data_IF_545305728618
#
_entry.id   IF_545305728618
#
_cell.length_a   1.000
_cell.length_b   1.000
_cell.length_c   1.000
_cell.angle_alpha   90.00
_cell.angle_beta   90.00
_cell.angle_gamma   90.00
#
_symmetry.space_group_name_H-M   'P 1'
#
loop_
_entity.id
_entity.type
_entity.pdbx_description
1 polymer ?
#
# COMPACT_ATOMS: atom_id res chain seq x y z
N UNK A 1 -23.21 24.83 10.07
CA UNK A 1 -21.97 24.74 11.24
C UNK A 1 -21.85 23.28 11.16
N UNK A 2 -21.36 22.50 10.65
CA UNK A 2 -21.60 21.04 10.81
C UNK A 2 -20.38 20.04 11.83
N UNK A 3 -21.50 20.00 12.52
CA UNK A 3 -20.43 19.43 13.44
C UNK A 3 -19.43 18.28 13.32
N UNK A 4 -17.95 18.14 13.28
CA UNK A 4 -16.81 17.69 13.28
C UNK A 4 -17.33 15.66 13.93
N UNK A 5 -17.71 14.68 13.09
CA UNK A 5 -17.60 13.99 13.80
C UNK A 5 -17.15 13.63 15.03
N UNK A 6 -17.32 12.25 16.09
CA UNK A 6 -16.45 12.15 16.89
C UNK A 6 -15.40 12.08 17.07
N UNK A 7 -14.03 12.71 17.41
CA UNK A 7 -12.52 12.37 17.17
C UNK A 7 -12.43 10.73 17.46
N UNK A 8 -11.76 9.97 17.16
CA UNK A 8 -11.57 8.75 17.26
C UNK A 8 -10.47 8.42 18.40
N UNK A 9 -9.99 9.30 19.40
CA UNK A 9 -9.77 10.03 20.85
C UNK A 9 -11.00 9.62 21.53
N UNK A 10 -11.98 10.30 21.22
CA UNK A 10 -13.29 10.22 21.98
C UNK A 10 -13.96 8.77 22.19
N UNK A 11 -13.45 8.01 20.62
CA UNK A 11 -14.18 6.76 21.10
C UNK A 11 -13.29 5.52 21.54
N UNK A 12 -11.83 5.74 21.97
CA UNK A 12 -11.43 5.09 22.29
C UNK A 12 -10.05 4.43 21.25
N UNK A 13 -10.08 4.92 20.25
CA UNK A 13 -9.23 4.51 19.27
C UNK A 13 -7.53 5.16 19.30
N UNK A 14 -7.09 4.42 18.86
CA UNK A 14 -5.75 5.28 18.80
C UNK A 14 -4.91 4.68 17.08
N UNK A 15 -3.90 5.50 16.27
CA UNK A 15 -2.88 5.07 15.31
C UNK A 15 -1.50 4.16 16.77
N UNK A 16 -1.95 3.06 16.30
CA UNK A 16 -0.61 2.30 16.50
C UNK A 16 0.53 3.04 16.29
N UNK A 17 2.01 2.29 16.75
CA UNK A 17 3.08 2.49 16.26
C UNK A 17 3.77 1.32 15.01
N UNK A 18 4.50 2.21 14.02
CA UNK A 18 4.96 1.14 13.06
C UNK A 18 5.35 0.13 13.31
N UNK A 19 5.73 0.46 14.58
CA UNK A 19 6.61 -1.29 15.05
C UNK A 19 5.82 -2.35 15.78
N UNK A 20 4.37 -1.54 16.01
CA UNK A 20 3.28 -2.80 16.50
C UNK A 20 3.72 -4.30 15.54
N UNK A 21 2.89 -5.22 15.78
CA UNK A 21 2.40 -6.37 14.85
C UNK A 21 1.42 -5.58 13.96
N UNK A 22 1.46 -6.18 12.56
CA UNK A 22 0.65 -5.72 11.90
C UNK A 22 -0.45 -7.16 11.57
N UNK A 23 -1.46 -6.43 10.78
CA UNK A 23 -2.34 -7.45 10.07
C UNK A 23 -1.72 -7.92 9.03
N UNK A 24 -1.01 -7.09 7.73
CA UNK A 24 -0.98 -7.15 6.50
C UNK A 24 -0.14 -5.48 6.08
N UNK A 25 0.89 -5.79 5.10
CA UNK A 25 1.44 -4.52 4.28
C UNK A 25 0.13 -4.05 3.06
N UNK A 26 -0.38 -3.05 2.64
CA UNK A 26 -0.98 -2.24 1.65
C UNK A 26 0.17 -1.62 0.76
N UNK A 27 0.05 -2.23 -0.52
CA UNK A 27 0.96 -1.80 -1.83
C UNK A 27 0.19 -1.57 -2.96
N UNK A 28 0.41 -0.11 -3.34
CA UNK A 28 -0.55 -0.05 -4.90
C UNK A 28 0.31 -0.36 -5.87
N UNK A 29 0.06 -1.10 -6.59
CA UNK A 29 0.65 -1.43 -8.15
C UNK A 29 1.62 -0.13 -8.52
N UNK A 30 2.49 -0.06 -9.15
CA UNK A 30 3.01 0.75 -10.12
C UNK A 30 2.68 1.18 -11.36
N UNK A 31 2.23 2.11 -11.97
CA UNK A 31 1.06 2.19 -13.47
C UNK A 31 1.31 3.02 -13.97
N UNK A 32 1.57 4.61 -12.95
CA UNK A 32 1.84 5.44 -13.98
C UNK A 32 2.44 6.19 -14.32
N UNK A 33 3.31 5.79 -15.57
CA UNK A 33 4.50 6.21 -15.93
C UNK A 33 5.45 7.73 -16.21
N UNK A 34 4.28 8.72 -16.13
CA UNK A 34 4.87 9.72 -15.34
C UNK A 34 5.44 10.40 -14.31
N UNK A 35 5.05 9.71 -13.13
CA UNK A 35 5.90 9.61 -12.00
C UNK A 35 7.45 8.71 -12.36
N UNK A 36 7.81 8.18 -13.40
CA UNK A 36 9.32 7.62 -13.33
C UNK A 36 9.97 7.82 -14.98
N UNK A 37 9.81 8.81 -15.25
CA UNK A 37 10.15 9.23 -16.49
C UNK A 37 11.22 8.71 -17.58
N UNK A 38 11.18 7.60 -18.09
CA UNK A 38 12.54 6.97 -18.87
C UNK A 38 12.91 6.02 -17.92
N UNK A 39 12.10 5.62 -16.52
CA UNK A 39 12.48 4.87 -15.87
C UNK A 39 11.24 3.36 -15.49
N UNK A 40 10.42 3.50 -16.21
CA UNK A 40 9.13 2.94 -15.55
C UNK A 40 9.23 1.36 -15.87
N UNK A 41 9.84 1.00 -16.74
CA UNK A 41 10.37 -0.39 -17.34
C UNK A 41 11.15 -0.95 -15.99
N UNK A 42 11.79 -0.82 -15.14
CA UNK A 42 12.30 -1.23 -14.18
C UNK A 42 11.31 -0.77 -12.71
N UNK A 43 10.41 -0.24 -12.43
CA UNK A 43 9.53 0.29 -11.60
C UNK A 43 8.63 -0.95 -10.75
N UNK A 44 8.43 -1.92 -11.84
CA UNK A 44 7.00 -3.23 -11.43
C UNK A 44 8.67 -4.10 -10.84
N UNK A 45 9.84 -4.00 -11.27
CA UNK A 45 10.84 -5.05 -10.57
C UNK A 45 10.87 -4.99 -9.33
N UNK A 46 11.25 -3.62 -9.35
CA UNK A 46 11.32 -3.12 -7.33
C UNK A 46 9.97 -3.12 -6.90
N UNK A 47 8.80 -3.50 -7.19
CA UNK A 47 8.01 -3.35 -6.31
C UNK A 47 8.23 -5.17 -6.16
N UNK A 48 8.38 -5.82 -6.69
CA UNK A 48 8.36 -7.24 -6.63
C UNK A 48 9.35 -7.46 -5.61
N UNK A 49 10.92 -6.78 -5.67
CA UNK A 49 12.05 -6.63 -4.16
C UNK A 49 11.06 -6.67 -3.37
N UNK A 50 10.61 -5.26 -3.01
CA UNK A 50 10.00 -5.00 -1.97
C UNK A 50 8.87 -6.20 -1.67
N UNK A 51 8.05 -6.64 -2.15
CA UNK A 51 7.26 -7.57 -1.94
C UNK A 51 7.99 -8.79 -1.28
N UNK A 52 9.09 -9.41 -2.12
CA UNK A 52 9.79 -10.63 -1.50
C UNK A 52 10.47 -10.35 -0.26
N UNK A 53 10.59 -8.98 0.24
CA UNK A 53 11.30 -8.60 1.45
C UNK A 53 9.96 -8.72 2.40
N UNK A 54 8.73 -7.88 2.11
CA UNK A 54 7.61 -7.75 3.73
C UNK A 54 7.00 -9.10 3.42
N UNK A 55 7.11 -10.62 2.42
CA UNK A 55 6.30 -11.19 2.82
C UNK A 55 7.18 -12.51 3.66
N UNK A 56 8.23 -11.97 3.96
CA UNK A 56 8.97 -12.87 5.21
C UNK A 56 8.01 -12.75 6.40
N UNK A 57 7.95 -11.88 6.71
CA UNK A 57 7.33 -11.12 7.91
C UNK A 57 5.62 -10.86 8.20
N UNK A 58 4.83 -10.52 6.73
CA UNK A 58 3.59 -10.40 7.06
C UNK A 58 3.01 -10.49 5.85
N UNK A 59 1.81 -10.37 5.92
CA UNK A 59 0.80 -10.33 4.61
C UNK A 59 1.12 -9.26 3.86
N UNK A 60 1.01 -9.54 2.90
CA UNK A 60 1.09 -8.21 1.38
C UNK A 60 -0.22 -8.28 0.47
N UNK A 61 -0.89 -6.98 0.95
CA UNK A 61 -2.35 -6.81 -0.31
C UNK A 61 -1.73 -5.61 -1.46
N UNK A 62 -1.71 -6.03 -2.66
CA UNK A 62 -1.61 -5.51 -3.69
C UNK A 62 -2.49 -4.74 -4.15
N UNK A 63 -3.10 -3.26 -4.41
CA UNK A 63 -3.98 -3.15 -4.69
C UNK A 63 -3.52 -2.17 -6.60
N UNK A 64 -4.27 -3.03 -7.27
CA UNK A 64 -4.56 -2.66 -8.98
C UNK A 64 -5.37 -1.98 -9.14
N UNK A 65 -5.73 -1.35 -9.85
CA UNK A 65 -6.50 -0.05 -10.92
C UNK A 65 -7.64 -0.75 -12.13
N UNK A 66 -7.28 -2.17 -12.41
CA UNK A 66 -8.24 -2.68 -12.88
C UNK A 66 -8.16 -4.17 -13.49
N UNK A 67 -8.32 -5.61 -13.73
CA UNK A 67 -8.81 -6.52 -14.01
C UNK A 67 -7.51 -6.60 -15.16
N UNK A 68 -7.60 -6.25 -15.99
CA UNK A 68 -6.38 -5.79 -17.00
C UNK A 68 -5.38 -5.73 -16.39
N UNK A 69 -4.76 -4.94 -15.25
CA UNK A 69 -3.99 -4.97 -14.84
C UNK A 69 -3.25 -6.14 -13.76
N UNK A 70 -4.23 -6.20 -13.06
CA UNK A 70 -4.43 -7.88 -12.39
C UNK A 70 -3.79 -8.95 -13.28
N UNK A 71 -4.19 -9.17 -14.05
CA UNK A 71 -4.09 -10.48 -15.61
C UNK A 71 -2.69 -9.80 -16.33
N UNK A 72 -1.78 -8.66 -16.28
CA UNK A 72 -0.54 -8.05 -16.18
C UNK A 72 0.31 -8.15 -15.34
N UNK A 73 0.06 -8.51 -14.11
CA UNK A 73 0.98 -8.34 -13.28
C UNK A 73 2.03 -10.03 -12.76
#
# INVERSE_FOLDING_TARGET
>A
MQLLPDLPARLGYTMPAEWEPHEATWLSWPHKEESWPGLFDRIPLVWVEIVRALVASEEVRILVGSAEMEAAA
#
